data_IF_667087839396
#
_entry.id   IF_667087839396
#
_cell.length_a   1.000
_cell.length_b   1.000
_cell.length_c   1.000
_cell.angle_alpha   90.00
_cell.angle_beta   90.00
_cell.angle_gamma   90.00
#
_symmetry.space_group_name_H-M   'P 1'
#
loop_
_entity.id
_entity.type
_entity.pdbx_description
1 polymer ?
#
# COMPACT_ATOMS: atom_id res chain seq x y z
N UNK A 1 -18.62 1.83 -0.53
CA UNK A 1 -17.87 1.36 0.61
C UNK A 1 -18.38 1.90 1.96
N UNK A 2 -17.96 1.29 3.49
CA UNK A 2 -18.30 1.72 4.47
C UNK A 2 -17.66 3.53 4.80
N UNK A 3 -18.67 4.62 5.29
CA UNK A 3 -18.20 5.76 5.34
C UNK A 3 -16.82 5.59 6.11
N UNK A 4 -16.80 4.87 7.33
CA UNK A 4 -15.83 4.86 8.17
C UNK A 4 -14.42 4.70 7.66
N UNK A 5 -14.43 3.35 6.51
CA UNK A 5 -13.36 3.22 5.34
C UNK A 5 -12.91 4.20 5.09
N UNK A 6 -13.65 4.54 4.17
CA UNK A 6 -13.38 5.39 3.48
C UNK A 6 -12.75 6.86 3.96
N UNK A 7 -13.02 7.65 5.26
CA UNK A 7 -12.47 8.48 5.90
C UNK A 7 -10.96 7.59 6.73
N UNK A 8 -10.84 6.56 6.56
CA UNK A 8 -9.73 5.89 7.35
C UNK A 8 -8.85 6.26 5.90
N UNK A 9 -9.04 5.38 4.65
CA UNK A 9 -8.29 5.78 3.81
C UNK A 9 -7.85 7.22 3.05
N UNK A 10 -8.84 8.24 3.43
CA UNK A 10 -8.38 9.54 2.45
C UNK A 10 -7.29 10.11 3.97
N UNK A 11 -7.48 10.04 5.31
CA UNK A 11 -6.95 10.23 6.32
C UNK A 11 -5.25 9.99 5.83
N UNK A 12 -5.16 8.59 5.70
CA UNK A 12 -3.86 7.52 5.62
C UNK A 12 -2.92 7.95 4.48
N UNK A 13 -4.00 8.26 3.20
CA UNK A 13 -3.49 8.91 1.91
C UNK A 13 -2.60 10.02 2.25
N UNK A 14 -3.54 11.23 2.75
CA UNK A 14 -2.68 12.37 3.35
C UNK A 14 -2.04 12.65 3.72
N UNK A 15 -1.97 11.65 5.27
CA UNK A 15 -1.09 11.45 5.73
C UNK A 15 0.65 10.80 5.50
N UNK A 16 0.39 9.87 4.06
CA UNK A 16 1.42 9.74 3.68
C UNK A 16 1.90 10.52 2.31
N UNK A 17 0.58 11.34 2.15
CA UNK A 17 1.38 12.53 0.80
C UNK A 17 2.15 13.51 1.63
N UNK A 18 1.52 13.75 2.79
CA UNK A 18 2.43 14.64 3.73
C UNK A 18 4.12 14.32 4.20
N UNK A 19 3.96 13.32 4.78
CA UNK A 19 5.34 12.42 4.74
C UNK A 19 6.39 12.74 3.51
N UNK A 20 6.15 12.11 2.72
CA UNK A 20 6.62 11.86 1.50
C UNK A 20 6.48 12.54 0.31
N UNK A 21 5.51 13.93 0.35
CA UNK A 21 5.71 15.17 -0.29
C UNK A 21 5.97 14.61 -2.09
N UNK A 22 7.03 14.91 -2.78
CA UNK A 22 7.57 15.07 -4.28
C UNK A 22 7.92 13.35 -4.24
N UNK A 23 8.37 12.52 -3.01
CA UNK A 23 8.96 11.22 -3.63
C UNK A 23 7.70 10.41 -3.54
N UNK A 24 6.66 10.57 -3.05
CA UNK A 24 5.29 9.84 -3.51
C UNK A 24 4.34 9.80 -5.05
N UNK A 25 4.64 9.05 -5.71
CA UNK A 25 4.27 8.77 -7.14
C UNK A 25 2.60 8.57 -6.98
N UNK A 26 1.96 7.86 -5.79
CA UNK A 26 0.61 8.06 -5.38
C UNK A 26 0.55 6.62 -4.60
N UNK A 27 -0.78 6.23 -3.97
CA UNK A 27 -1.41 5.60 -3.07
C UNK A 27 -2.75 4.66 -3.66
N UNK A 28 -2.50 3.45 -3.82
CA UNK A 28 -3.66 2.86 -4.20
C UNK A 28 -3.93 1.83 -2.88
N UNK A 29 -5.49 1.46 -3.27
CA UNK A 29 -6.03 0.35 -2.52
C UNK A 29 -5.93 -0.47 -3.37
N UNK A 30 -5.86 -2.17 -3.01
CA UNK A 30 -5.80 -3.38 -3.17
C UNK A 30 -6.65 -4.21 -2.62
N UNK A 31 -6.49 -5.72 -2.90
CA UNK A 31 -7.08 -6.99 -1.97
C UNK A 31 -8.66 -7.07 -2.02
N UNK A 32 -8.91 -7.14 -0.76
CA UNK A 32 -10.40 -7.68 -0.18
C UNK A 32 -11.69 -6.51 -0.93
N UNK A 33 -10.68 -5.50 -0.29
CA UNK A 33 -11.90 -4.08 -0.38
C UNK A 33 -12.30 -3.55 -2.02
N UNK A 34 -11.08 -4.08 -3.02
CA UNK A 34 -11.38 -3.65 -3.98
C UNK A 34 -11.86 -4.54 -5.25
N UNK A 35 -12.14 -6.20 -4.20
CA UNK A 35 -12.63 -7.30 -4.89
C UNK A 35 -13.48 -7.69 -4.60
N UNK A 36 -14.58 -6.91 -3.93
CA UNK A 36 -15.78 -7.25 -2.86
C UNK A 36 -15.92 -8.64 -2.37
N UNK A 37 -14.81 -8.56 -1.56
CA UNK A 37 -14.72 -10.09 -0.38
C UNK A 37 -14.50 -9.46 0.86
N UNK A 38 -14.46 -8.35 0.99
CA UNK A 38 -14.06 -7.85 2.46
C UNK A 38 -15.17 -8.52 3.17
N UNK A 39 -13.93 -8.78 4.49
CA UNK A 39 -15.00 -9.44 5.84
C UNK A 39 -14.51 -8.76 6.75
N UNK A 40 -14.96 -7.75 7.48
CA UNK A 40 -13.94 -6.89 8.71
C UNK A 40 -13.83 -8.10 9.70
N UNK A 41 -13.87 -9.21 10.26
CA UNK A 41 -13.00 -9.71 11.33
C UNK A 41 -12.19 -10.69 10.74
N UNK A 42 -11.91 -10.77 9.33
CA UNK A 42 -10.67 -11.38 8.98
C UNK A 42 -9.83 -10.58 7.96
N UNK A 43 -10.39 -9.67 6.80
CA UNK A 43 -9.56 -8.81 5.82
C UNK A 43 -8.81 -7.61 6.91
N UNK A 44 -7.45 -7.44 5.84
CA UNK A 44 -6.49 -6.45 6.25
C UNK A 44 -7.14 -5.50 5.33
N UNK A 45 -6.86 -3.97 5.64
CA UNK A 45 -6.69 -2.92 4.60
C UNK A 45 -5.50 -2.74 3.68
N UNK A 46 -5.31 -3.35 2.23
CA UNK A 46 -4.18 -3.47 1.52
C UNK A 46 -4.19 -2.59 0.94
N UNK A 47 -2.87 -1.46 1.16
CA UNK A 47 -2.78 -0.45 0.55
C UNK A 47 -1.40 -0.57 -0.09
N UNK A 48 -0.94 -0.08 -1.55
CA UNK A 48 0.27 -0.52 -1.82
C UNK A 48 0.61 1.50 -2.13
N UNK A 49 1.77 1.62 -1.28
CA UNK A 49 2.43 3.42 -1.97
C UNK A 49 3.59 2.95 -2.76
N UNK A 50 3.35 3.48 -4.28
CA UNK A 50 4.29 3.85 -4.98
C UNK A 50 5.39 4.97 -4.91
N UNK A 51 6.66 5.14 -4.58
CA UNK A 51 7.75 5.79 -4.60
C UNK A 51 8.75 5.93 -5.79
N UNK A 52 8.84 7.03 -6.03
CA UNK A 52 10.11 7.63 -7.43
C UNK A 52 11.70 7.43 -7.14
N UNK A 53 12.12 7.25 -5.43
CA UNK A 53 12.80 6.28 -5.34
C UNK A 53 12.87 5.76 -3.64
N UNK A 54 14.10 5.30 -3.14
CA UNK A 54 14.51 4.80 -2.17
C UNK A 54 13.67 4.58 -1.15
N UNK A 55 13.45 4.31 0.11
CA UNK A 55 12.94 5.15 1.35
C UNK A 55 14.09 5.41 2.38
N UNK A 56 13.88 6.37 2.85
CA UNK A 56 15.23 6.62 4.02
C UNK A 56 14.93 5.91 5.09
N UNK A 57 15.78 5.52 6.10
CA UNK A 57 15.42 5.09 7.40
C UNK A 57 14.85 6.20 8.36
N UNK A 58 15.48 7.63 8.37
CA UNK A 58 14.24 8.63 8.74
C UNK A 58 12.96 8.45 8.50
N UNK A 59 12.76 8.30 7.07
CA UNK A 59 11.07 8.26 6.72
C UNK A 59 10.56 6.92 7.48
N UNK A 60 11.23 6.14 7.19
CA UNK A 60 10.63 4.59 7.80
C UNK A 60 10.34 4.83 9.22
N UNK A 61 10.68 5.14 10.04
CA UNK A 61 11.03 5.39 11.41
C UNK A 61 9.50 6.11 11.36
N UNK A 62 9.77 7.64 10.62
CA UNK A 62 8.39 8.83 11.03
C UNK A 62 6.99 8.15 10.82
N UNK A 63 7.19 6.96 9.67
CA UNK A 63 5.75 6.45 9.02
C UNK A 63 5.19 6.12 10.53
N UNK A 64 5.67 5.33 11.11
CA UNK A 64 5.48 4.80 12.14
C UNK A 64 4.62 5.74 13.82
N UNK A 65 5.00 6.64 13.68
CA UNK A 65 5.44 8.01 14.77
C UNK A 65 4.14 8.64 14.38
N UNK A 66 4.05 9.00 12.68
CA UNK A 66 2.96 9.69 12.33
C UNK A 66 1.30 8.97 12.24
N UNK A 67 1.44 7.78 11.56
CA UNK A 67 0.32 6.97 12.20
C UNK A 67 -0.24 6.89 13.55
N UNK A 68 0.59 6.60 14.44
CA UNK A 68 0.51 6.78 15.53
C UNK A 68 -0.16 8.25 16.30
N UNK A 69 0.48 9.51 15.81
CA UNK A 69 -0.11 10.80 16.09
C UNK A 69 -1.34 11.26 15.32
N UNK A 70 -1.37 10.50 14.18
CA UNK A 70 -2.58 10.79 13.52
C UNK A 70 -3.87 9.83 14.36
N UNK A 71 -3.52 8.96 15.11
CA UNK A 71 -4.44 8.14 15.71
C UNK A 71 -5.14 7.20 14.40
N UNK A 72 -4.33 6.63 13.50
CA UNK A 72 -5.28 5.63 11.88
C UNK A 72 -5.04 4.34 13.01
N UNK A 73 -6.37 4.42 13.54
CA UNK A 73 -6.34 2.66 13.69
C UNK A 73 -7.34 2.40 12.68
N UNK A 74 -6.72 0.76 11.95
CA UNK A 74 -7.44 0.40 10.88
C UNK A 74 -8.57 0.12 11.08
N UNK A 75 -9.22 -0.02 10.64
CA UNK A 75 -10.51 -0.87 10.01
C UNK A 75 -10.23 -2.67 10.14
N UNK A 76 -11.18 -2.96 9.93
CA UNK A 76 -10.89 -4.70 9.93
C UNK A 76 -10.23 -5.48 10.50
N UNK A 77 -9.30 -6.13 10.07
CA UNK A 77 -8.39 -6.99 11.16
C UNK A 77 -6.75 -5.91 11.35
N UNK A 78 -6.96 -5.12 10.10
CA UNK A 78 -5.54 -4.33 9.84
C UNK A 78 -5.01 -3.48 8.69
N UNK A 79 -4.20 -3.10 8.98
CA UNK A 79 -3.41 -2.13 7.49
C UNK A 79 -2.24 -3.38 6.98
N UNK A 80 -2.08 -3.41 5.79
CA UNK A 80 -1.17 -4.18 5.03
C UNK A 80 -1.07 -3.13 4.42
N UNK A 81 0.15 -2.37 4.36
CA UNK A 81 0.85 -0.93 3.51
C UNK A 81 2.68 -1.26 3.16
N UNK A 82 2.51 -1.42 2.02
CA UNK A 82 3.33 -2.23 0.84
C UNK A 82 4.44 -0.67 0.17
N UNK A 83 5.40 -0.45 0.88
CA UNK A 83 5.89 0.80 -0.30
C UNK A 83 6.90 -0.17 -1.32
N UNK A 84 7.00 0.44 -2.72
CA UNK A 84 7.23 -0.57 -4.07
C UNK A 84 7.82 0.99 -4.64
N UNK A 85 9.30 0.90 -5.44
CA UNK A 85 9.19 1.51 -6.35
C UNK A 85 8.48 1.67 -7.72
N UNK A 86 8.69 2.61 -8.10
CA UNK A 86 7.56 2.98 -9.51
C UNK A 86 7.98 2.10 -10.54
N UNK A 87 9.54 2.02 -10.88
CA UNK A 87 10.22 0.88 -11.76
C UNK A 87 9.42 -0.60 -11.70
N UNK A 88 9.28 -1.36 -10.20
CA UNK A 88 8.77 -2.72 -10.03
C UNK A 88 7.41 -2.67 -10.72
N UNK A 89 6.20 -1.63 -10.49
CA UNK A 89 4.81 -1.93 -10.88
C UNK A 89 4.46 -1.39 -12.16
N UNK A 90 5.27 -0.45 -12.80
CA UNK A 90 5.57 -0.32 -14.27
C UNK A 90 6.52 -1.50 -15.05
N UNK A 91 7.16 -2.36 -14.58
CA UNK A 91 7.47 -3.22 -15.63
C UNK A 91 8.05 -5.07 -14.29
N UNK A 92 6.63 -5.33 -14.01
CA UNK A 92 6.83 -6.45 -13.19
C UNK A 92 7.40 -7.60 -14.09
N UNK A 93 8.19 -8.26 -13.40
CA UNK A 93 9.39 -8.96 -13.34
C UNK A 93 8.66 -10.20 -12.35
N UNK A 94 9.52 -11.53 -12.54
CA UNK A 94 8.84 -12.66 -11.34
C UNK A 94 9.24 -12.72 -10.25
N UNK A 95 10.08 -11.79 -9.93
CA UNK A 95 10.44 -11.65 -8.32
C UNK A 95 10.88 -10.16 -8.33
N UNK A 96 9.70 -9.43 -8.12
CA UNK A 96 9.58 -7.95 -7.25
C UNK A 96 10.07 -7.64 -5.92
N UNK A 97 10.58 -6.26 -5.91
CA UNK A 97 11.04 -5.64 -4.94
C UNK A 97 9.98 -4.69 -4.10
N UNK A 98 10.22 -5.11 -2.81
CA UNK A 98 9.09 -4.12 -1.80
C UNK A 98 10.63 -3.06 -0.92
N UNK A 99 10.44 -1.68 -0.77
CA UNK A 99 11.47 -0.94 0.08
C UNK A 99 11.05 -1.15 1.65
N UNK A 100 9.53 -0.97 1.95
CA UNK A 100 9.39 -1.42 3.22
C UNK A 100 8.10 -2.11 3.00
N UNK A 101 7.26 -2.51 4.22
CA UNK A 101 6.23 -3.11 4.64
C UNK A 101 6.05 -2.98 6.08
N UNK A 102 4.86 -1.96 6.05
CA UNK A 102 3.86 -1.71 7.65
C UNK A 102 2.83 -2.58 8.20
N UNK A 103 2.97 -3.50 8.87
CA UNK A 103 1.64 -4.48 8.96
C UNK A 103 1.37 -3.54 10.74
N UNK A 104 0.19 -3.30 10.84
CA UNK A 104 -0.40 -3.00 11.78
C UNK A 104 -1.82 -3.62 12.20
N UNK A 105 -1.52 -4.51 13.13
CA UNK A 105 -2.67 -5.09 13.84
C UNK A 105 -3.67 -4.78 14.88
N UNK A 106 -4.61 -4.75 15.05
CA UNK A 106 -5.56 -3.61 16.54
C UNK A 106 -5.05 -4.20 17.63
N UNK A 107 -4.74 -5.48 18.06
CA UNK A 107 -4.46 -6.41 19.09
C UNK A 107 -2.90 -6.42 19.18
N UNK A 108 -2.03 -6.54 18.40
CA UNK A 108 -0.47 -7.09 17.86
C UNK A 108 0.42 -5.81 17.93
N UNK A 109 -0.46 -4.83 17.50
CA UNK A 109 0.42 -4.10 16.94
C UNK A 109 1.04 -3.65 15.61
N UNK A 110 2.40 -2.83 15.47
CA UNK A 110 3.07 -2.60 14.22
C UNK A 110 3.95 -3.53 14.48
N UNK A 111 4.27 -4.15 13.00
CA UNK A 111 5.52 -4.43 12.34
C UNK A 111 5.83 -4.22 11.34
N UNK A 112 6.96 -3.88 10.96
CA UNK A 112 8.27 -3.79 10.05
C UNK A 112 8.95 -4.76 9.41
N UNK A 113 8.68 -4.64 7.96
CA UNK A 113 9.87 -5.42 7.04
C UNK A 113 10.65 -4.51 6.35
N UNK A 114 11.77 -3.98 6.22
CA UNK A 114 12.50 -3.79 5.56
C UNK A 114 12.81 -4.50 4.32
N UNK A 115 13.40 -3.60 3.29
CA UNK A 115 13.94 -3.80 1.59
C UNK A 115 13.97 -5.85 1.48
N UNK A 116 12.77 -5.84 0.51
CA UNK A 116 13.02 -7.42 0.63
C UNK A 116 12.33 -7.58 -1.54
N UNK A 117 12.54 -8.92 -1.22
CA UNK A 117 11.65 -9.58 -2.49
C UNK A 117 10.44 -10.29 -2.12
N UNK A 118 9.82 -10.35 -3.47
CA UNK A 118 8.86 -10.85 -2.95
C UNK A 118 7.95 -11.84 -4.46
N UNK A 119 7.39 -13.07 -4.35
CA UNK A 119 7.07 -13.22 -5.33
C UNK A 119 5.44 -12.41 -5.52
N UNK A 120 4.57 -12.89 -4.28
CA UNK A 120 3.16 -12.56 -3.70
C UNK A 120 3.11 -10.86 -4.40
N UNK A 121 3.87 -10.05 -4.67
CA UNK A 121 3.75 -8.68 -5.27
C UNK A 121 3.19 -8.44 -6.43
N UNK A 122 3.43 -9.73 -7.01
CA UNK A 122 2.47 -9.62 -8.50
C UNK A 122 1.01 -10.03 -8.61
N UNK A 123 0.44 -10.72 -7.31
CA UNK A 123 -0.81 -10.31 -7.39
C UNK A 123 -1.10 -9.25 -6.96
N UNK A 124 -1.15 -8.69 -6.52
CA UNK A 124 -0.88 -7.26 -5.45
C UNK A 124 -1.42 -6.20 -6.72
N UNK A 125 0.06 -6.37 -7.78
CA UNK A 125 0.14 -5.33 -8.84
C UNK A 125 -0.96 -5.95 -9.92
N UNK A 126 -1.33 -6.80 -9.57
CA UNK A 126 -2.98 -7.55 -10.61
C UNK A 126 -3.88 -6.95 -10.40
N UNK A 127 -4.09 -6.99 -8.89
CA UNK A 127 -5.43 -6.40 -8.63
C UNK A 127 -5.38 -4.87 -8.36
N UNK A 128 -4.15 -4.24 -7.84
CA UNK A 128 -4.25 -2.72 -8.43
C UNK A 128 -4.64 -2.41 -10.01
N UNK A 129 -4.30 -3.33 -10.71
CA UNK A 129 -4.13 -2.86 -12.76
C UNK A 129 -5.22 -3.24 -12.72
N UNK A 130 -5.98 -4.12 -12.58
CA UNK A 130 -7.46 -4.56 -12.88
C UNK A 130 -9.00 -3.82 -11.95
N UNK A 131 -8.50 -3.96 -10.61
CA UNK A 131 -9.66 -3.33 -9.94
C UNK A 131 -9.33 -2.56 -9.00
N UNK A 132 -7.94 -1.62 -9.09
CA UNK A 132 -7.75 -1.40 -7.90
C UNK A 132 -7.94 0.41 -7.60
N UNK A 133 -8.11 1.17 -6.55
CA UNK A 133 -8.86 2.46 -6.63
C UNK A 133 -7.55 3.09 -6.58
N UNK A 134 -7.46 4.64 -7.20
CA UNK A 134 -6.40 5.57 -6.76
C UNK A 134 -6.62 6.12 -5.82
N UNK A 135 -6.06 6.19 -4.51
CA UNK A 135 -6.53 6.59 -3.12
C UNK A 135 -5.81 9.02 -3.58
N UNK A 136 -5.23 9.05 -4.13
CA UNK A 136 -4.08 10.00 -4.37
C UNK A 136 -3.01 9.75 -5.30
N UNK A 137 -2.45 10.90 -6.52
CA UNK A 137 -1.60 10.37 -6.97
C UNK A 137 -2.04 10.75 -8.59
N UNK A 138 -1.15 9.43 -9.37
CA UNK A 138 -0.78 9.19 -10.75
C UNK A 138 -2.32 8.12 -10.55
N UNK A 139 -2.97 8.88 -12.05
CA UNK A 139 -3.81 6.92 -12.43
C UNK A 139 -3.48 5.90 -12.69
N UNK A 140 -4.06 4.73 -11.94
CA UNK A 140 -3.41 3.21 -12.25
C UNK A 140 -2.90 2.99 -13.68
N UNK A 141 -3.61 3.47 -14.35
CA UNK A 141 -3.25 2.95 -15.73
C UNK A 141 -1.68 3.73 -16.40
N UNK A 142 -1.60 4.39 -15.54
CA UNK A 142 -0.14 5.57 -15.51
C UNK A 142 1.27 4.73 -14.90
N UNK A 143 1.05 4.32 -14.38
CA UNK A 143 1.44 3.21 -13.28
C UNK A 143 2.08 1.90 -13.46
N UNK A 144 1.21 1.41 -12.91
CA UNK A 144 0.82 0.14 -13.35
C UNK A 144 0.90 -0.48 -14.92
N UNK A 145 2.10 -1.48 -14.77
CA UNK A 145 2.41 -2.46 -16.02
C UNK A 145 1.37 -3.71 -16.11
N UNK A 146 0.91 -4.23 -17.11
CA UNK A 146 0.22 -5.72 -17.17
C UNK A 146 1.46 -6.70 -16.21
N UNK A 147 0.81 -7.50 -15.64
CA UNK A 147 2.10 -8.76 -14.79
C UNK A 147 2.04 -9.88 -16.32
N UNK A 148 3.11 -10.33 -16.82
CA UNK A 148 3.33 -11.08 -17.77
C UNK A 148 2.48 -12.05 -17.41
N UNK A 149 1.54 -12.88 -17.78
CA UNK A 149 1.11 -14.45 -17.52
C UNK A 149 2.35 -15.59 -18.14
N UNK A 150 2.53 -15.61 -17.34
CA UNK A 150 3.53 -16.70 -17.54
C UNK A 150 2.90 -18.45 -17.45
N UNK A 151 2.25 -18.40 -18.67
CA UNK A 151 1.73 -20.07 -18.86
C UNK A 151 2.62 -21.23 -19.69
#
# INVERSE_FOLDING_TARGET
>A
MDDQIDDYLDRLATTLQSLLKKQLTGVYLSGSLVMDDWIPTNSDVDVMCIVDRPLKDSVKLKLVDQLAEERLVPPGLGLELVFVLEDEVLKPHSLPSYEYVLTFQRDIGVKVKEEGMDEGLLMDFTICYQSGKTLIGKPIEEVFGVVPNHG
#
